data_IF_493837967329
#
_entry.id   IF_493837967329
#
_cell.length_a   1.000
_cell.length_b   1.000
_cell.length_c   1.000
_cell.angle_alpha   90.00
_cell.angle_beta   90.00
_cell.angle_gamma   90.00
#
_symmetry.space_group_name_H-M   'P 1'
#
loop_
_entity.id
_entity.type
_entity.pdbx_description
1 polymer ?
#
# COMPACT_ATOMS: atom_id res chain seq x y z
N UNK A 1 28.72 -24.03 0.01
CA UNK A 1 28.09 -22.44 -0.98
C UNK A 1 27.95 -21.63 0.89
N UNK A 2 28.32 -21.10 1.44
CA UNK A 2 28.25 -20.95 2.39
C UNK A 2 27.71 -19.51 2.79
N UNK A 3 26.38 -19.62 3.35
CA UNK A 3 25.44 -18.39 3.89
C UNK A 3 26.12 -17.88 4.86
N UNK A 4 26.63 -15.93 4.90
CA UNK A 4 27.30 -15.74 5.76
C UNK A 4 26.09 -14.66 6.79
N UNK A 5 26.03 -15.18 8.02
CA UNK A 5 25.63 -14.60 8.96
C UNK A 5 25.25 -13.23 8.96
N UNK A 6 26.14 -12.30 8.34
CA UNK A 6 25.85 -11.33 8.10
C UNK A 6 24.67 -11.06 7.05
N UNK A 7 24.24 -11.75 6.37
CA UNK A 7 23.11 -11.58 5.33
C UNK A 7 21.65 -11.72 6.33
N UNK A 8 21.46 -12.64 6.65
CA UNK A 8 20.85 -12.78 8.00
C UNK A 8 20.40 -11.69 8.91
N UNK A 9 21.14 -10.35 9.41
CA UNK A 9 21.55 -9.69 10.00
C UNK A 9 21.00 -8.06 9.12
N UNK A 10 20.98 -8.34 7.59
CA UNK A 10 20.41 -6.98 6.92
C UNK A 10 19.37 -7.11 6.68
N UNK A 11 18.71 -8.70 7.09
CA UNK A 11 17.38 -9.29 6.72
C UNK A 11 16.57 -8.66 8.29
N UNK A 12 17.47 -8.17 9.13
CA UNK A 12 16.54 -7.21 10.25
C UNK A 12 15.17 -6.67 9.97
N UNK A 13 14.30 -7.24 9.74
CA UNK A 13 13.12 -7.37 9.36
C UNK A 13 12.44 -6.38 8.66
N UNK A 14 13.17 -6.00 7.72
CA UNK A 14 12.30 -5.28 6.22
C UNK A 14 10.95 -5.83 6.27
N UNK A 15 10.12 -7.05 6.54
CA UNK A 15 8.77 -7.25 6.24
C UNK A 15 8.33 -6.00 7.78
N UNK A 16 8.95 -6.40 8.99
CA UNK A 16 7.97 -5.48 10.05
C UNK A 16 8.10 -4.10 9.73
N UNK A 17 9.41 -3.84 9.13
CA UNK A 17 9.68 -2.41 8.32
C UNK A 17 8.41 -1.69 7.30
N UNK A 18 8.43 -2.85 6.56
CA UNK A 18 6.94 -2.34 5.60
C UNK A 18 6.04 -2.49 6.28
N UNK A 19 5.66 -3.74 7.13
CA UNK A 19 4.49 -3.45 8.11
C UNK A 19 4.21 -2.38 8.94
N UNK A 20 5.12 -1.79 9.41
CA UNK A 20 4.74 -0.46 9.98
C UNK A 20 4.69 0.74 9.40
N UNK A 21 5.37 0.80 7.97
CA UNK A 21 5.35 1.32 7.55
C UNK A 21 3.70 1.43 6.70
N UNK A 22 3.00 0.24 6.44
CA UNK A 22 1.74 -0.11 6.14
C UNK A 22 0.65 0.23 7.32
N UNK A 23 0.79 0.22 8.43
CA UNK A 23 0.14 0.59 9.75
C UNK A 23 -0.35 2.19 9.74
N UNK A 24 1.34 3.00 9.62
CA UNK A 24 1.12 4.21 9.47
C UNK A 24 0.16 4.88 7.89
N UNK A 25 0.54 4.35 6.94
CA UNK A 25 -0.33 4.97 5.86
C UNK A 25 -1.35 4.42 5.93
N UNK A 26 -2.13 3.26 6.63
CA UNK A 26 -3.28 3.20 7.41
C UNK A 26 -4.18 3.88 8.10
N UNK A 27 -3.92 4.46 8.91
CA UNK A 27 -3.76 5.29 9.88
C UNK A 27 -4.23 6.70 9.10
N UNK A 28 -3.16 7.58 8.58
CA UNK A 28 -2.86 8.75 7.61
C UNK A 28 -4.47 8.36 6.57
N UNK A 29 -4.87 7.63 6.06
CA UNK A 29 -5.43 7.32 5.01
C UNK A 29 -6.96 6.86 6.03
N UNK A 30 -6.92 7.13 7.00
CA UNK A 30 -7.99 6.91 7.82
C UNK A 30 -8.02 8.38 8.03
N UNK A 31 -7.79 8.78 8.91
CA UNK A 31 -7.98 10.35 8.83
C UNK A 31 -7.99 10.91 7.57
N UNK A 32 -7.88 11.03 6.29
CA UNK A 32 -7.75 11.55 5.01
C UNK A 32 -9.27 10.78 4.64
N UNK A 33 -9.88 9.89 4.63
CA UNK A 33 -11.08 9.66 4.88
C UNK A 33 -12.25 10.05 5.43
N UNK A 34 -12.03 10.31 6.89
CA UNK A 34 -12.97 10.66 8.17
C UNK A 34 -13.05 12.50 7.04
N UNK A 35 -11.92 12.94 6.66
CA UNK A 35 -12.16 14.71 6.02
C UNK A 35 -12.84 14.56 4.91
N UNK A 36 -12.27 13.57 3.97
CA UNK A 36 -13.41 13.15 2.61
C UNK A 36 -14.24 13.22 3.37
N UNK A 37 -15.38 12.47 3.99
CA UNK A 37 -16.49 11.87 4.45
C UNK A 37 -17.10 13.11 4.46
N UNK A 38 -16.67 14.05 5.73
CA UNK A 38 -17.37 15.18 6.34
C UNK A 38 -17.27 16.47 5.13
N UNK A 39 -16.54 16.09 4.25
CA UNK A 39 -16.70 17.51 3.33
C UNK A 39 -17.87 16.50 2.42
N UNK A 40 -17.80 15.61 1.64
CA UNK A 40 -18.89 14.93 0.91
C UNK A 40 -20.11 15.55 1.55
N UNK A 41 -20.50 15.09 3.35
CA UNK A 41 -21.97 15.89 3.57
C UNK A 41 -21.81 17.02 3.69
N UNK A 42 -20.81 18.11 3.44
CA UNK A 42 -21.25 19.57 3.13
C UNK A 42 -21.69 19.74 2.07
N UNK A 43 -20.80 18.99 0.87
CA UNK A 43 -21.60 19.04 -0.56
C UNK A 43 -22.96 18.79 -0.97
N UNK A 44 -24.07 17.45 -0.23
CA UNK A 44 -24.55 17.12 0.05
C UNK A 44 -25.85 18.36 0.72
N UNK A 45 -25.77 19.09 1.96
CA UNK A 45 -26.09 20.04 2.67
C UNK A 45 -26.56 20.91 1.54
N UNK A 46 -25.14 21.42 0.97
CA UNK A 46 -25.51 22.27 -0.44
C UNK A 46 -26.06 22.40 -1.37
N UNK A 47 -26.17 21.03 -2.06
CA UNK A 47 -27.31 20.51 -3.16
C UNK A 47 -28.74 20.46 -2.63
N UNK A 48 -28.96 20.33 -1.22
CA UNK A 48 -30.19 20.65 -0.68
C UNK A 48 -30.67 21.65 -0.22
N UNK A 49 -30.13 22.90 -0.58
CA UNK A 49 -30.40 23.72 -0.73
C UNK A 49 -30.24 24.43 -2.11
N UNK A 50 -30.68 23.78 -3.05
CA UNK A 50 -31.08 23.67 -4.60
C UNK A 50 -29.66 24.54 -5.13
N UNK A 51 -29.00 23.71 -4.73
CA UNK A 51 -27.44 24.68 -5.51
C UNK A 51 -27.11 23.77 -6.77
N UNK A 52 -26.53 24.05 -8.02
CA UNK A 52 -26.20 23.79 -9.12
C UNK A 52 -24.81 22.57 -8.61
N UNK A 53 -24.58 21.64 -9.24
CA UNK A 53 -23.59 20.97 -8.98
C UNK A 53 -22.47 21.83 -9.87
N UNK A 54 -22.32 22.48 -10.32
CA UNK A 54 -21.32 23.20 -11.00
C UNK A 54 -20.76 23.93 -9.71
N UNK A 55 -21.99 25.05 -9.46
CA UNK A 55 -21.64 25.94 -8.61
C UNK A 55 -21.08 25.29 -6.89
N UNK A 56 -21.22 24.14 -6.47
CA UNK A 56 -20.69 23.72 -5.54
C UNK A 56 -19.31 22.70 -5.82
N UNK A 57 -19.17 21.94 -6.70
CA UNK A 57 -17.43 21.97 -6.76
C UNK A 57 -16.94 23.01 -7.12
N UNK A 58 -17.42 23.95 -8.14
CA UNK A 58 -16.18 25.31 -8.05
C UNK A 58 -16.19 25.67 -6.95
N UNK A 59 -16.89 26.04 -6.01
CA UNK A 59 -17.05 26.40 -4.52
C UNK A 59 -16.12 25.82 -3.82
N UNK A 60 -15.55 24.22 -4.01
CA UNK A 60 -15.22 23.50 -3.30
C UNK A 60 -13.85 23.52 -2.65
N UNK A 61 -13.09 24.20 -1.85
CA UNK A 61 -11.74 23.48 -1.45
C UNK A 61 -11.19 22.47 -1.50
N UNK A 62 -9.84 22.97 -2.25
CA UNK A 62 -8.86 22.45 -2.65
C UNK A 62 -8.17 21.21 -1.23
N UNK A 63 -7.71 20.31 -1.65
CA UNK A 63 -7.93 18.96 -2.95
C UNK A 63 -9.42 18.79 -2.56
N UNK A 64 -10.36 18.55 -3.86
CA UNK A 64 -11.11 17.91 -4.17
C UNK A 64 -11.66 16.52 -3.42
N UNK A 65 -12.67 15.71 -2.95
CA UNK A 65 -13.09 14.98 -2.01
C UNK A 65 -12.73 13.77 -3.54
N UNK A 66 -12.51 14.00 -4.79
CA UNK A 66 -12.17 12.80 -5.70
C UNK A 66 -10.21 12.76 -5.48
N UNK A 67 -9.86 14.41 -5.74
CA UNK A 67 -8.43 14.16 -5.55
C UNK A 67 -7.69 13.01 -4.30
N UNK A 68 -8.49 13.70 -3.02
CA UNK A 68 -8.19 12.69 -1.82
C UNK A 68 -8.63 11.59 -2.04
N UNK A 69 -9.60 11.13 -2.64
CA UNK A 69 -9.56 9.63 -2.81
C UNK A 69 -9.00 8.53 -3.37
N UNK A 70 -8.48 9.66 -4.72
CA UNK A 70 -7.56 9.63 -5.48
C UNK A 70 -6.15 9.02 -5.19
N UNK A 71 -5.70 9.87 -3.89
CA UNK A 71 -4.46 10.32 -2.68
C UNK A 71 -4.22 9.05 -2.04
N UNK A 72 -5.67 8.87 -1.28
CA UNK A 72 -5.59 7.08 -0.55
C UNK A 72 -5.17 6.15 -1.15
N UNK A 73 -6.17 6.23 -2.36
CA UNK A 73 -6.57 5.02 -3.32
C UNK A 73 -4.25 4.67 -3.95
N UNK A 74 -3.67 5.50 -4.15
CA UNK A 74 -2.24 5.75 -4.29
C UNK A 74 -1.50 4.89 -3.00
N UNK A 75 -1.68 5.96 -2.06
CA UNK A 75 -0.82 5.58 -1.07
C UNK A 75 -1.26 3.90 -0.99
N UNK A 76 -2.27 3.35 -0.37
CA UNK A 76 -2.49 1.87 0.17
C UNK A 76 -1.89 1.23 -1.34
N UNK A 77 -2.34 1.29 -2.57
CA UNK A 77 -1.79 0.64 -3.22
C UNK A 77 0.13 0.19 -3.20
N UNK A 78 0.38 1.60 -3.05
CA UNK A 78 2.19 1.74 -3.02
C UNK A 78 2.40 0.99 -1.57
N UNK A 79 2.29 1.65 -0.67
CA UNK A 79 2.19 0.92 0.70
C UNK A 79 1.88 -0.84 0.90
N UNK A 80 0.97 -1.44 0.20
CA UNK A 80 0.08 -2.84 -0.16
C UNK A 80 1.18 -3.42 -0.70
N UNK A 81 1.77 -2.78 -1.93
CA UNK A 81 2.54 -3.42 -2.73
C UNK A 81 3.75 -3.50 -1.99
N UNK A 82 4.78 -3.08 -1.22
CA UNK A 82 5.76 -2.93 -0.77
C UNK A 82 5.53 -4.29 0.70
N UNK A 83 4.56 -4.00 0.86
CA UNK A 83 4.12 -5.16 1.97
C UNK A 83 3.72 -6.53 1.70
N UNK A 84 3.44 -6.27 0.46
CA UNK A 84 3.03 -7.83 -0.37
C UNK A 84 4.66 -8.98 -0.63
N UNK A 85 5.61 -7.67 -1.34
CA UNK A 85 6.63 -8.34 -1.50
C UNK A 85 7.51 -8.60 -0.33
N UNK A 86 7.70 -7.81 0.70
CA UNK A 86 8.60 -8.18 1.92
C UNK A 86 7.96 -9.46 2.93
N UNK A 87 6.81 -9.26 2.73
CA UNK A 87 5.94 -10.77 3.51
C UNK A 87 6.51 -11.96 2.47
N UNK A 88 6.28 -11.97 1.09
CA UNK A 88 6.69 -12.97 0.36
C UNK A 88 8.06 -13.28 0.43
N UNK A 89 9.13 -12.50 0.43
CA UNK A 89 10.26 -12.83 0.85
C UNK A 89 10.07 -13.45 2.30
N UNK A 90 10.44 -12.80 2.95
CA UNK A 90 10.15 -13.18 4.63
C UNK A 90 9.89 -14.73 4.48
N UNK A 91 8.73 -15.33 4.06
CA UNK A 91 8.30 -16.83 4.06
C UNK A 91 8.89 -17.36 3.14
N UNK A 92 9.50 -16.95 2.19
CA UNK A 92 10.65 -17.49 1.35
C UNK A 92 11.71 -18.05 2.28
N UNK A 93 12.63 -17.11 3.13
CA UNK A 93 13.50 -17.31 3.82
C UNK A 93 13.39 -18.44 4.87
N UNK A 94 11.65 -18.51 5.15
CA UNK A 94 11.34 -19.10 6.15
C UNK A 94 11.45 -20.99 5.51
N UNK A 95 11.68 -20.55 4.18
CA UNK A 95 11.54 -22.21 3.50
C UNK A 95 9.98 -22.45 3.31
N UNK A 96 9.26 -21.74 2.99
CA UNK A 96 7.40 -21.63 3.02
C UNK A 96 7.49 -21.86 1.34
N UNK A 97 6.91 -23.25 0.71
CA UNK A 97 7.05 -22.93 -0.49
C UNK A 97 6.17 -22.33 -1.39
N UNK A 98 6.83 -21.62 -3.06
CA UNK A 98 5.60 -20.67 -3.40
C UNK A 98 4.20 -20.80 -3.72
N UNK A 99 4.15 -22.56 -3.43
CA UNK A 99 2.92 -22.93 -3.85
C UNK A 99 1.89 -22.45 -3.26
N UNK A 100 2.63 -22.63 -1.54
CA UNK A 100 1.69 -22.47 -0.34
C UNK A 100 2.16 -20.98 0.07
N UNK A 101 2.88 -19.81 -0.15
CA UNK A 101 2.41 -19.03 -0.33
C UNK A 101 1.81 -18.37 -1.10
N UNK A 102 1.44 -18.97 -2.49
CA UNK A 102 -0.11 -18.53 -3.71
C UNK A 102 -1.15 -19.11 -2.91
N UNK A 103 -1.23 -19.79 -1.91
CA UNK A 103 -2.64 -20.58 -1.29
C UNK A 103 -3.14 -19.52 -0.23
N UNK A 104 -1.72 -19.59 0.68
CA UNK A 104 -2.42 -18.36 1.66
C UNK A 104 -2.47 -16.58 1.13
N UNK A 105 -2.24 -16.36 -0.09
CA UNK A 105 -2.34 -15.24 -0.48
C UNK A 105 -3.86 -15.38 -1.54
N UNK A 106 -4.72 -15.82 -1.57
CA UNK A 106 -5.22 -16.26 -2.86
C UNK A 106 -4.88 -15.88 -4.31
N UNK A 107 -3.73 -15.83 -4.81
CA UNK A 107 -3.27 -15.65 -5.71
C UNK A 107 -2.83 -16.69 -6.66
N UNK A 108 -2.58 -16.97 -7.49
CA UNK A 108 -1.85 -17.75 -8.81
C UNK A 108 0.11 -17.98 -8.52
N UNK A 109 0.22 -19.41 -8.78
CA UNK A 109 1.64 -18.97 -8.63
C UNK A 109 2.59 -18.11 -9.07
N UNK A 110 2.06 -17.65 -10.35
CA UNK A 110 2.77 -16.88 -11.18
C UNK A 110 2.93 -15.61 -10.45
N UNK A 111 1.60 -14.93 -10.01
CA UNK A 111 1.55 -13.57 -9.28
C UNK A 111 2.92 -14.04 -8.29
N UNK A 112 3.27 -14.79 -7.57
CA UNK A 112 4.09 -15.19 -6.12
C UNK A 112 5.62 -14.92 -6.87
N UNK A 113 5.84 -16.07 -8.02
CA UNK A 113 6.93 -15.86 -9.00
C UNK A 113 7.18 -14.16 -9.07
N UNK A 114 6.36 -13.47 -9.83
CA UNK A 114 6.36 -12.17 -9.86
C UNK A 114 7.10 -10.85 -8.92
N UNK A 115 6.46 -11.30 -7.90
CA UNK A 115 7.02 -10.66 -6.40
C UNK A 115 8.42 -11.04 -6.18
N UNK A 116 8.70 -12.32 -6.09
CA UNK A 116 9.69 -12.49 -5.23
C UNK A 116 10.81 -12.57 -6.60
N UNK A 117 11.07 -11.65 -7.87
CA UNK A 117 11.75 -11.81 -8.62
C UNK A 117 11.86 -9.95 -8.66
N UNK A 118 11.26 -9.03 -8.23
CA UNK A 118 11.68 -7.81 -8.03
C UNK A 118 12.69 -7.33 -7.48
N UNK A 119 13.57 -8.11 -6.70
CA UNK A 119 14.56 -7.87 -5.85
C UNK A 119 15.97 -7.48 -6.85
N UNK A 120 16.03 -5.95 -6.90
CA UNK A 120 17.33 -5.62 -7.63
C UNK A 120 18.30 -6.58 -6.73
N UNK A 121 19.34 -7.52 -7.82
CA UNK A 121 20.82 -7.60 -7.52
C UNK A 121 21.11 -6.18 -7.54
N UNK A 122 22.04 -6.39 -6.25
CA UNK A 122 23.00 -5.77 -6.11
C UNK A 122 23.81 -5.41 -6.72
N UNK A 123 24.62 -4.44 -7.67
CA UNK A 123 25.42 -4.56 -8.69
C UNK A 123 26.69 -5.11 -7.65
N UNK A 124 26.84 -5.95 -7.56
CA UNK A 124 28.04 -6.94 -7.01
C UNK A 124 29.60 -6.59 -8.23
N UNK A 125 30.58 -5.67 -8.29
CA UNK A 125 31.45 -5.75 -8.53
C UNK A 125 32.13 -3.75 -9.74
N UNK A 126 32.72 -3.21 -8.66
CA UNK A 126 33.68 -2.33 -9.27
C UNK A 126 34.68 -2.44 -8.16
#
# INVERSE_FOLDING_TARGET
MSVDPRDDLVNRDAAAEALRTLVTALGECGDQLVEARRRAEQLLAQRETGRSWLEIVSAEERPLVVERISSVMGTLATAGGAWRREQAHALQAEQVSINRIAALYGVTRQRISALLRERPAEPTGA
#
